data_IF_207905253711
#
_entry.id   IF_207905253711
#
_cell.length_a   1.000
_cell.length_b   1.000
_cell.length_c   1.000
_cell.angle_alpha   90.00
_cell.angle_beta   90.00
_cell.angle_gamma   90.00
#
_symmetry.space_group_name_H-M   'P 1'
#
loop_
_entity.id
_entity.type
_entity.pdbx_description
1 polymer ?
#
# COMPACT_ATOMS: atom_id res chain seq x y z
N UNK A 1 10.89 2.47 -13.28
CA UNK A 1 10.49 2.09 -11.59
C UNK A 1 9.50 2.27 -11.18
N UNK A 2 8.95 2.31 -9.81
CA UNK A 2 7.65 2.51 -9.34
C UNK A 2 7.66 4.09 -9.60
N UNK A 3 8.29 4.53 -9.28
CA UNK A 3 8.58 6.59 -9.64
C UNK A 3 8.05 6.97 -11.52
N UNK A 4 8.73 6.15 -11.94
CA UNK A 4 8.88 6.62 -12.99
C UNK A 4 7.25 6.05 -13.72
N UNK A 5 6.39 5.00 -13.26
CA UNK A 5 5.22 4.33 -13.74
C UNK A 5 4.63 5.21 -12.61
N UNK A 6 4.64 6.16 -12.00
CA UNK A 6 3.60 7.34 -11.43
C UNK A 6 3.14 6.92 -10.23
N UNK A 7 3.57 5.44 -9.47
CA UNK A 7 3.06 5.14 -8.57
C UNK A 7 3.34 5.58 -7.39
N UNK A 8 5.08 6.58 -7.02
CA UNK A 8 5.03 7.05 -6.02
C UNK A 8 5.56 8.08 -6.66
N UNK A 9 5.31 9.29 -5.85
CA UNK A 9 6.22 10.52 -5.98
C UNK A 9 7.39 10.81 -4.76
N UNK A 10 8.59 11.50 -5.48
CA UNK A 10 9.53 11.57 -4.70
C UNK A 10 9.86 13.15 -4.07
N UNK A 11 9.86 13.20 -3.00
CA UNK A 11 10.22 14.83 -2.25
C UNK A 11 11.81 14.32 -1.62
N UNK A 12 12.34 15.62 -1.45
CA UNK A 12 13.39 15.41 -0.39
C UNK A 12 13.42 16.12 0.76
N UNK A 13 13.89 15.17 1.78
CA UNK A 13 13.54 15.39 3.43
C UNK A 13 14.33 16.99 3.51
N UNK A 14 13.59 17.89 4.23
CA UNK A 14 13.94 19.20 4.68
C UNK A 14 14.40 19.28 5.99
N UNK A 15 14.51 17.73 7.09
CA UNK A 15 14.91 17.81 7.66
C UNK A 15 16.33 17.38 7.42
N UNK A 16 16.74 16.69 6.55
CA UNK A 16 17.88 15.84 6.42
C UNK A 16 18.51 16.02 5.16
N UNK A 17 18.69 16.45 4.09
CA UNK A 17 19.18 16.65 2.97
C UNK A 17 19.95 15.13 2.05
N UNK A 18 20.10 13.74 3.02
CA UNK A 18 20.51 12.94 2.22
C UNK A 18 18.95 12.05 2.58
N UNK A 19 17.88 12.34 2.78
CA UNK A 19 16.70 11.61 2.83
C UNK A 19 15.39 11.72 1.92
N UNK A 20 15.24 11.14 0.93
CA UNK A 20 13.92 11.26 0.52
C UNK A 20 13.00 10.61 1.00
N UNK A 21 11.36 11.35 0.79
CA UNK A 21 10.14 11.17 1.49
C UNK A 21 10.02 10.48 -0.23
N UNK A 22 8.75 9.14 0.04
CA UNK A 22 8.16 8.54 -0.78
C UNK A 22 6.85 8.65 -0.24
N UNK A 23 5.90 9.22 -1.36
CA UNK A 23 4.40 9.03 -1.24
C UNK A 23 3.69 8.58 -2.14
N UNK A 24 2.78 7.62 -2.23
CA UNK A 24 1.63 6.54 -2.87
C UNK A 24 1.19 7.95 -3.28
N UNK A 25 0.96 8.15 -4.94
CA UNK A 25 -0.17 8.73 -6.04
C UNK A 25 -0.86 7.83 -5.86
N UNK A 26 -2.73 8.58 -6.32
CA UNK A 26 -4.17 8.26 -6.29
C UNK A 26 -3.23 6.55 -7.09
N UNK A 27 -2.48 6.86 -8.17
CA UNK A 27 -2.59 5.54 -9.37
C UNK A 27 -1.81 4.85 -8.08
N UNK A 28 -1.01 4.43 -7.47
CA UNK A 28 0.09 3.78 -6.59
C UNK A 28 -1.25 3.24 -5.45
N UNK A 29 -2.26 4.16 -4.99
CA UNK A 29 -3.47 3.74 -3.98
C UNK A 29 -4.56 2.56 -4.73
N UNK A 30 -4.88 2.40 -6.14
CA UNK A 30 -5.21 1.83 -6.75
C UNK A 30 -4.87 0.49 -7.08
N UNK A 31 -3.55 0.44 -6.69
CA UNK A 31 -2.90 -1.20 -6.85
C UNK A 31 -3.50 -1.55 -5.88
N UNK A 32 -3.84 -1.53 -4.55
CA UNK A 32 -4.30 -1.74 -3.18
C UNK A 32 -4.89 -3.18 -3.59
N UNK A 33 -6.13 -3.57 -4.56
CA UNK A 33 -7.06 -4.77 -4.50
C UNK A 33 -5.97 -6.03 -5.11
N UNK A 34 -5.21 -5.87 -6.06
CA UNK A 34 -4.51 -6.36 -6.55
C UNK A 34 -3.31 -7.01 -5.50
N UNK A 35 -2.62 -5.96 -4.48
CA UNK A 35 -1.74 -6.26 -3.26
C UNK A 35 -2.68 -7.47 -2.45
N UNK A 36 -3.94 -6.93 -1.73
CA UNK A 36 -4.56 -7.40 -1.10
C UNK A 36 -4.81 -8.51 -2.03
N UNK A 37 -5.24 -8.88 -2.88
CA UNK A 37 -5.56 -10.80 -3.40
C UNK A 37 -3.98 -11.69 -3.70
N UNK A 38 -2.77 -10.82 -3.68
CA UNK A 38 -1.28 -11.17 -3.83
C UNK A 38 -1.33 -11.89 -2.17
N UNK A 39 -1.72 -10.76 -1.38
CA UNK A 39 -1.31 -11.00 -0.05
C UNK A 39 -2.10 -12.23 0.82
N UNK A 40 -3.46 -12.26 0.18
CA UNK A 40 -3.97 -13.52 1.10
C UNK A 40 -3.56 -14.42 -0.13
N UNK A 41 -3.53 -14.73 -1.31
CA UNK A 41 -2.51 -16.19 -1.61
C UNK A 41 -1.09 -16.24 -1.15
N UNK A 42 -0.07 -15.13 -0.74
CA UNK A 42 1.17 -15.51 -0.19
C UNK A 42 0.47 -16.34 1.06
N UNK A 43 -0.29 -15.76 1.86
CA UNK A 43 -0.54 -16.40 3.27
C UNK A 43 -1.21 -17.39 3.25
N UNK A 44 -1.43 -18.16 2.05
CA UNK A 44 -1.97 -19.88 1.90
C UNK A 44 -0.78 -20.39 1.93
N UNK A 45 0.39 -19.79 0.65
CA UNK A 45 0.85 -20.83 -0.24
C UNK A 45 2.56 -20.50 0.14
N UNK A 46 2.97 -19.60 1.09
CA UNK A 46 4.52 -19.23 1.73
C UNK A 46 4.17 -18.88 3.31
N UNK A 47 5.28 -18.83 3.45
CA UNK A 47 6.09 -18.88 5.11
C UNK A 47 5.57 -16.90 5.22
N UNK A 48 4.44 -16.61 5.20
CA UNK A 48 4.27 -14.82 5.55
C UNK A 48 4.52 -14.50 6.94
N UNK A 49 4.67 -13.85 7.40
CA UNK A 49 4.39 -13.16 8.86
C UNK A 49 3.18 -12.97 8.96
N UNK A 50 2.91 -13.52 10.14
CA UNK A 50 1.17 -13.67 11.29
C UNK A 50 0.31 -12.35 10.69
N UNK A 51 0.99 -11.40 11.18
CA UNK A 51 0.49 -10.13 11.21
C UNK A 51 0.10 -9.35 9.46
N UNK A 52 0.94 -9.61 8.80
CA UNK A 52 0.51 -9.32 7.47
C UNK A 52 -0.07 -10.11 7.00
N UNK A 53 0.09 -11.66 6.81
CA UNK A 53 -1.09 -12.53 6.55
C UNK A 53 -2.57 -11.89 7.04
N UNK A 54 -2.67 -11.68 8.18
CA UNK A 54 -4.31 -11.29 8.65
C UNK A 54 -4.25 -10.22 8.19
N UNK A 55 -3.92 -9.27 7.96
CA UNK A 55 -4.06 -7.90 7.05
C UNK A 55 -4.56 -7.92 5.78
N UNK A 56 -3.61 -9.07 5.01
CA UNK A 56 -4.24 -9.50 3.52
C UNK A 56 -5.43 -10.15 3.73
N UNK A 57 -5.78 -11.26 4.56
CA UNK A 57 -7.05 -12.30 4.10
C UNK A 57 -7.94 -10.83 4.86
N UNK A 58 -7.64 -10.22 5.67
CA UNK A 58 -9.21 -9.42 6.52
C UNK A 58 -9.04 -8.62 5.13
N UNK A 59 -8.39 -7.40 4.41
CA UNK A 59 -8.80 -6.59 3.27
C UNK A 59 -9.34 -7.71 1.91
N UNK A 60 -8.86 -8.78 1.85
CA UNK A 60 -9.41 -9.62 0.73
C UNK A 60 -11.15 -10.29 1.52
N UNK A 61 -11.39 -10.67 2.04
CA UNK A 61 -12.27 -11.34 2.89
C UNK A 61 -13.63 -10.10 3.19
N UNK A 62 -13.13 -8.65 3.67
CA UNK A 62 -13.77 -7.77 3.26
C UNK A 62 -13.92 -6.96 2.01
N UNK A 63 -13.16 -7.21 1.06
CA UNK A 63 -14.02 -6.86 -0.20
C UNK A 63 -13.87 -5.61 -0.61
N UNK A 64 -14.82 -5.34 -1.69
CA UNK A 64 -14.60 -3.80 -1.84
C UNK A 64 -14.82 -3.07 -0.71
N UNK A 65 -15.81 -3.35 0.22
CA UNK A 65 -16.31 -1.57 1.30
C UNK A 65 -14.68 -1.73 2.59
N UNK A 66 -13.61 -2.87 2.65
CA UNK A 66 -13.19 -2.73 3.02
C UNK A 66 -11.63 -2.63 2.22
N UNK A 67 -11.61 -2.64 0.97
CA UNK A 67 -10.41 -1.98 0.00
C UNK A 67 -10.83 -0.70 0.45
N UNK A 68 -11.91 0.00 -0.36
CA UNK A 68 -12.03 1.69 -0.26
C UNK A 68 -11.75 2.28 1.22
N UNK A 69 -12.38 1.76 2.56
CA UNK A 69 -11.62 2.11 3.66
C UNK A 69 -10.26 2.15 3.89
N UNK A 70 -9.84 1.57 3.37
CA UNK A 70 -8.00 1.39 3.19
C UNK A 70 -7.81 2.52 2.37
N UNK A 71 -8.41 2.20 1.11
CA UNK A 71 -7.90 3.64 0.14
C UNK A 71 -7.87 5.13 0.77
N UNK A 72 -9.01 4.89 1.49
CA UNK A 72 -9.44 6.57 1.75
C UNK A 72 -8.43 6.76 3.33
N UNK A 73 -7.76 5.82 4.01
CA UNK A 73 -6.89 5.91 4.96
C UNK A 73 -5.95 6.00 4.22
N UNK A 74 -4.93 5.56 3.31
CA UNK A 74 -3.78 5.83 2.82
C UNK A 74 -3.86 6.93 1.96
N UNK A 75 -5.00 7.20 1.52
CA UNK A 75 -4.97 9.14 1.25
C UNK A 75 -4.78 10.29 2.27
N UNK A 76 -5.53 9.91 2.90
CA UNK A 76 -5.26 11.02 4.28
C UNK A 76 -3.86 10.81 4.82
N UNK A 77 -3.04 9.61 5.15
CA UNK A 77 -1.66 9.78 5.10
C UNK A 77 -0.88 10.00 4.44
N UNK A 78 -1.43 10.37 3.25
CA UNK A 78 -0.41 10.69 2.34
C UNK A 78 -0.27 11.95 1.89
N UNK A 79 -1.09 12.74 2.63
CA UNK A 79 -1.47 14.40 2.61
C UNK A 79 -0.64 15.45 3.40
N UNK A 80 0.74 14.42 4.42
CA UNK A 80 0.95 14.70 5.64
C UNK A 80 2.66 15.39 5.15
#
# INVERSE_FOLDING_TARGET
TLQDEGILTRSDDPSHGLKAIYRLTDAGIDLLPVLATLGAWGSKHRKADDKLAQIANDLAAGGKPALERMKETLRAQQMG
#
